data_IF_404031648815
#
_entry.id   IF_404031648815
#
_cell.length_a   1.000
_cell.length_b   1.000
_cell.length_c   1.000
_cell.angle_alpha   90.00
_cell.angle_beta   90.00
_cell.angle_gamma   90.00
#
_symmetry.space_group_name_H-M   'P 1'
#
loop_
_entity.id
_entity.type
_entity.pdbx_description
1 polymer ?
#
# COMPACT_ATOMS: atom_id res chain seq x y z
N UNK A 1 -12.58 16.27 -19.38
CA UNK A 1 -11.57 17.20 -19.40
C UNK A 1 -10.40 15.97 -19.18
N UNK A 2 -9.31 17.15 -19.95
CA UNK A 2 -7.86 16.28 -20.08
C UNK A 2 -7.51 16.04 -18.57
N UNK A 3 -6.99 14.77 -18.63
CA UNK A 3 -6.18 14.30 -17.21
C UNK A 3 -4.58 14.83 -17.07
N UNK A 4 -4.16 15.43 -16.77
CA UNK A 4 -2.87 16.23 -16.60
C UNK A 4 -2.67 14.56 -16.09
N UNK A 5 -0.79 14.38 -17.12
CA UNK A 5 -0.07 13.48 -16.69
C UNK A 5 0.16 13.63 -15.27
N UNK A 6 1.31 12.58 -14.82
CA UNK A 6 2.26 12.60 -13.73
C UNK A 6 3.05 13.70 -13.78
N UNK A 7 4.04 13.60 -14.77
CA UNK A 7 4.94 14.58 -14.57
C UNK A 7 4.21 16.25 -14.70
N UNK A 8 3.11 16.47 -15.63
CA UNK A 8 2.78 17.56 -15.46
C UNK A 8 2.23 18.03 -13.89
N UNK A 9 1.68 17.23 -13.09
CA UNK A 9 1.12 17.21 -12.41
C UNK A 9 2.22 17.55 -10.90
N UNK A 10 3.13 16.77 -11.32
CA UNK A 10 4.47 16.82 -10.28
C UNK A 10 5.06 18.56 -11.28
N UNK A 11 5.11 18.53 -11.85
CA UNK A 11 6.09 20.16 -12.04
C UNK A 11 5.00 21.46 -11.80
N UNK A 12 3.43 21.28 -11.44
CA UNK A 12 2.88 22.02 -11.11
C UNK A 12 2.70 21.94 -9.64
N UNK A 13 3.27 21.03 -8.60
CA UNK A 13 3.42 20.93 -7.53
C UNK A 13 4.57 21.18 -7.04
N UNK A 14 5.52 21.38 -7.97
CA UNK A 14 6.76 22.21 -7.76
C UNK A 14 6.81 23.71 -7.56
N UNK A 15 5.86 23.99 -8.72
CA UNK A 15 5.80 25.22 -8.80
C UNK A 15 4.94 26.16 -7.75
N UNK A 16 4.12 25.63 -7.09
CA UNK A 16 3.70 26.15 -5.88
C UNK A 16 4.30 26.34 -4.94
N UNK A 17 5.43 25.70 -4.92
CA UNK A 17 6.33 26.05 -3.43
C UNK A 17 5.87 24.88 -2.50
N UNK A 18 5.22 23.81 -2.42
CA UNK A 18 5.00 23.42 -1.40
C UNK A 18 6.00 21.95 -1.24
N UNK A 19 6.56 21.66 -2.26
CA UNK A 19 7.82 20.37 -2.44
C UNK A 19 9.42 21.19 -2.76
N UNK A 20 10.43 20.23 -2.74
CA UNK A 20 11.60 20.44 -3.20
C UNK A 20 11.61 19.77 -4.46
N UNK A 21 12.76 19.94 -5.21
CA UNK A 21 13.04 19.22 -6.69
C UNK A 21 13.84 17.46 -5.62
N UNK A 22 13.79 16.71 -6.29
CA UNK A 22 14.40 15.51 -5.77
C UNK A 22 14.44 14.74 -7.48
N UNK A 23 15.53 14.23 -7.60
CA UNK A 23 16.21 13.59 -8.69
C UNK A 23 15.04 12.07 -8.98
N UNK A 24 15.53 11.39 -7.49
CA UNK A 24 14.60 9.93 -7.39
C UNK A 24 12.87 9.84 -7.42
N UNK A 25 12.42 11.37 -7.38
CA UNK A 25 11.06 11.35 -7.53
C UNK A 25 10.52 11.62 -9.19
N UNK A 26 11.77 12.23 -9.37
CA UNK A 26 11.43 12.92 -10.66
C UNK A 26 11.43 11.61 -11.80
N UNK A 27 12.41 10.59 -11.42
CA UNK A 27 12.56 9.85 -12.20
C UNK A 27 11.21 8.37 -11.97
N UNK A 28 11.24 8.79 -10.88
CA UNK A 28 9.58 7.62 -10.43
C UNK A 28 8.54 8.16 -11.48
N UNK A 29 8.12 9.36 -11.67
CA UNK A 29 7.22 10.05 -11.78
C UNK A 29 7.46 10.48 -13.58
N UNK A 30 8.50 10.27 -13.86
CA UNK A 30 8.90 9.35 -15.65
C UNK A 30 8.45 8.34 -15.99
N UNK A 31 9.07 7.63 -14.79
CA UNK A 31 8.65 6.27 -15.36
C UNK A 31 7.24 5.59 -15.44
N UNK A 32 6.01 6.70 -14.46
CA UNK A 32 4.82 6.40 -14.18
C UNK A 32 4.43 7.39 -15.35
N UNK A 33 4.26 8.20 -15.62
CA UNK A 33 4.12 9.04 -16.97
C UNK A 33 4.36 7.82 -18.00
N UNK A 34 5.26 7.76 -18.63
CA UNK A 34 5.68 6.53 -19.83
C UNK A 34 3.68 5.52 -19.31
N UNK A 35 4.25 5.00 -18.21
CA UNK A 35 3.04 4.24 -17.74
C UNK A 35 1.91 4.22 -18.11
N UNK A 36 1.54 5.59 -17.54
CA UNK A 36 -0.18 6.56 -18.00
C UNK A 36 -0.08 6.24 -19.35
N UNK A 37 0.77 6.84 -20.37
CA UNK A 37 0.39 6.91 -21.91
C UNK A 37 0.14 5.63 -22.38
N UNK A 38 0.62 4.42 -22.30
CA UNK A 38 0.91 2.95 -22.31
C UNK A 38 -0.57 2.70 -22.20
N UNK A 39 -0.92 2.77 -20.96
CA UNK A 39 -2.67 2.47 -20.60
C UNK A 39 -3.22 3.09 -21.52
N UNK A 40 -2.82 4.10 -21.25
CA UNK A 40 -4.08 5.41 -22.92
C UNK A 40 -3.55 5.33 -24.16
N UNK A 41 -3.06 4.67 -24.07
CA UNK A 41 -3.15 4.22 -25.87
C UNK A 41 -3.53 2.73 -25.65
N UNK A 42 -3.61 1.51 -24.36
CA UNK A 42 -4.13 0.31 -24.91
C UNK A 42 -5.50 0.55 -24.73
N UNK A 43 -6.63 1.56 -24.05
CA UNK A 43 -7.48 2.08 -23.74
C UNK A 43 -8.38 2.61 -25.15
N UNK A 44 -7.41 3.21 -25.84
CA UNK A 44 -8.07 3.89 -26.96
C UNK A 44 -7.95 2.59 -28.27
N UNK A 45 -6.87 1.71 -28.37
CA UNK A 45 -6.70 0.69 -29.44
C UNK A 45 -8.00 -0.46 -28.98
N UNK A 46 -8.40 -0.86 -27.31
CA UNK A 46 -9.79 -1.23 -27.31
C UNK A 46 -11.06 -0.66 -27.40
N UNK A 47 -10.91 0.31 -27.54
CA UNK A 47 -12.27 0.79 -28.22
C UNK A 47 -12.82 0.58 -29.96
N UNK A 48 -13.86 -0.08 -29.87
CA UNK A 48 -14.23 -0.58 -31.35
C UNK A 48 -14.60 0.65 -32.08
N UNK A 49 -13.90 0.29 -33.16
CA UNK A 49 -13.73 1.05 -34.48
C UNK A 49 -15.30 0.73 -34.57
N UNK A 50 -16.22 1.96 -34.81
CA UNK A 50 -17.12 2.25 -35.28
C UNK A 50 -17.49 1.11 -36.53
N UNK A 51 -18.42 0.07 -36.58
CA UNK A 51 -18.42 -0.86 -37.28
C UNK A 51 -19.37 -0.51 -38.56
N UNK A 52 -18.86 0.27 -39.33
CA UNK A 52 -19.58 0.31 -41.00
C UNK A 52 -19.39 -0.85 -41.34
N UNK A 53 -20.67 -1.48 -42.21
CA UNK A 53 -21.05 -2.28 -43.46
C UNK A 53 -19.77 -3.21 -43.46
N UNK A 54 -19.08 -2.34 -44.04
CA UNK A 54 -17.30 -2.85 -44.65
C UNK A 54 -16.79 -3.69 -43.26
N UNK A 55 -17.10 -3.38 -41.76
CA UNK A 55 -15.80 -4.36 -41.47
C UNK A 55 -16.41 -5.60 -40.83
N UNK A 56 -17.87 -5.97 -41.21
CA UNK A 56 -17.85 -7.26 -41.37
C UNK A 56 -17.76 -8.32 -42.60
N UNK A 57 -16.97 -8.09 -43.43
CA UNK A 57 -16.60 -8.56 -44.96
C UNK A 57 -14.92 -9.14 -44.18
N UNK A 58 -13.94 -7.88 -43.31
CA UNK A 58 -12.63 -8.06 -43.19
C UNK A 58 -12.98 -9.24 -42.27
N UNK A 59 -13.48 -9.36 -41.39
CA UNK A 59 -13.65 -10.90 -40.39
C UNK A 59 -14.08 -11.72 -40.72
N UNK A 60 -14.07 -12.23 -41.88
CA UNK A 60 -13.65 -13.81 -42.89
C UNK A 60 -12.66 -14.41 -43.14
N UNK A 61 -11.80 -13.10 -43.52
CA UNK A 61 -10.45 -13.15 -44.28
C UNK A 61 -9.19 -13.26 -43.62
N UNK A 62 -9.50 -12.49 -42.02
CA UNK A 62 -8.20 -12.47 -41.31
C UNK A 62 -8.34 -13.69 -40.07
N UNK A 63 -7.42 -14.20 -40.08
CA UNK A 63 -7.25 -15.03 -39.02
C UNK A 63 -6.65 -14.44 -38.22
N UNK A 64 -7.30 -13.58 -37.48
CA UNK A 64 -6.27 -12.47 -36.55
C UNK A 64 -6.12 -13.41 -35.41
N UNK A 65 -4.85 -13.39 -35.28
CA UNK A 65 -4.03 -13.84 -33.74
C UNK A 65 -4.78 -13.22 -32.70
N UNK A 66 -5.69 -13.62 -32.02
CA UNK A 66 -5.66 -13.23 -30.55
C UNK A 66 -4.49 -13.13 -30.21
N UNK A 67 -3.75 -12.41 -30.14
CA UNK A 67 -2.63 -12.08 -29.49
C UNK A 67 -3.26 -11.41 -27.97
N UNK A 68 -3.12 -12.53 -26.39
CA UNK A 68 -3.52 -11.80 -25.58
C UNK A 68 -2.52 -10.74 -25.21
N UNK A 69 -3.22 -9.53 -24.87
CA UNK A 69 -2.53 -8.34 -25.11
C UNK A 69 -1.68 -7.85 -23.35
N UNK A 70 -0.52 -8.28 -24.29
CA UNK A 70 0.56 -8.06 -22.62
C UNK A 70 0.48 -7.31 -22.01
N UNK A 71 0.54 -7.43 -20.40
CA UNK A 71 0.27 -6.35 -19.64
C UNK A 71 0.90 -5.21 -19.71
N UNK A 72 0.81 -3.82 -19.55
CA UNK A 72 1.77 -2.32 -19.57
C UNK A 72 2.39 -3.06 -18.17
N UNK A 73 3.79 -2.66 -18.43
CA UNK A 73 4.91 -2.77 -17.09
C UNK A 73 4.98 -2.19 -16.30
N UNK A 74 4.48 -2.38 -14.98
CA UNK A 74 4.49 -1.85 -13.73
C UNK A 74 5.48 -1.24 -13.57
N UNK A 75 5.33 -0.51 -12.12
CA UNK A 75 6.32 -0.07 -11.21
C UNK A 75 6.63 -0.28 -9.70
N UNK A 76 7.05 -1.10 -9.18
CA UNK A 76 6.92 -1.28 -7.77
C UNK A 76 8.12 -0.40 -7.01
N UNK A 77 7.61 0.17 -6.46
CA UNK A 77 8.46 1.73 -5.52
C UNK A 77 8.83 1.22 -4.19
N UNK A 78 10.08 0.88 -3.92
CA UNK A 78 10.38 0.49 -2.46
C UNK A 78 11.46 2.17 -1.75
N UNK A 79 11.43 2.00 -0.47
CA UNK A 79 12.32 2.65 0.58
C UNK A 79 12.00 2.97 1.54
N UNK A 80 12.52 3.96 2.22
CA UNK A 80 12.13 4.11 3.97
C UNK A 80 10.50 4.52 4.27
N UNK A 81 10.73 4.87 5.56
CA UNK A 81 8.73 5.70 6.01
C UNK A 81 9.18 7.37 5.07
N UNK A 82 8.36 7.76 5.13
CA UNK A 82 8.41 9.27 4.84
C UNK A 82 9.25 10.00 3.54
N UNK A 83 9.62 9.09 2.48
CA UNK A 83 10.19 9.54 1.17
C UNK A 83 9.42 9.97 0.16
N UNK A 84 8.20 10.29 0.52
CA UNK A 84 6.90 10.88 -0.47
C UNK A 84 6.31 9.87 -1.38
N UNK A 85 6.78 8.16 -1.16
CA UNK A 85 6.23 6.84 -2.38
C UNK A 85 4.45 7.36 -2.44
N UNK A 86 3.49 7.47 -0.87
CA UNK A 86 2.34 8.10 -1.26
C UNK A 86 1.94 8.93 -2.06
N UNK A 87 2.56 10.09 -2.18
CA UNK A 87 2.69 11.08 -2.77
C UNK A 87 2.62 11.02 -3.99
N UNK A 88 3.89 10.30 -4.78
CA UNK A 88 4.25 10.11 -6.11
C UNK A 88 3.02 8.95 -6.77
N UNK A 89 2.37 8.20 -5.76
CA UNK A 89 1.30 7.42 -5.96
C UNK A 89 0.02 8.27 -5.93
N UNK A 90 -0.07 9.33 -5.49
CA UNK A 90 -1.32 10.41 -5.38
C UNK A 90 -1.18 11.07 -6.91
N UNK A 91 -0.32 11.42 -7.11
CA UNK A 91 -0.33 12.23 -8.51
C UNK A 91 -0.18 11.32 -9.68
N UNK A 92 -0.06 9.97 -10.15
CA UNK A 92 0.01 8.70 -10.91
C UNK A 92 -1.17 8.44 -10.91
N UNK A 93 -2.29 8.14 -9.45
CA UNK A 93 -3.27 7.58 -9.74
C UNK A 93 -4.19 8.61 -10.07
N UNK A 94 -3.95 10.10 -9.53
CA UNK A 94 -4.95 11.20 -10.27
C UNK A 94 -4.96 11.41 -11.75
N UNK A 95 -3.85 10.60 -12.21
CA UNK A 95 -3.77 11.42 -13.96
C UNK A 95 -4.10 10.41 -14.56
N UNK A 96 -4.37 9.21 -14.11
CA UNK A 96 -4.93 7.72 -14.92
C UNK A 96 -6.06 8.54 -15.53
N UNK A 97 -6.99 8.54 -16.51
CA UNK A 97 -8.08 8.56 -17.31
C UNK A 97 -9.41 7.68 -16.62
N UNK A 98 -10.58 7.84 -16.72
CA UNK A 98 -11.54 6.98 -16.24
C UNK A 98 -11.54 5.95 -14.88
N UNK A 99 -12.06 5.57 -14.71
CA UNK A 99 -12.54 4.50 -13.30
C UNK A 99 -11.96 3.28 -13.21
N UNK A 100 -11.54 2.98 -14.57
CA UNK A 100 -10.95 1.14 -14.87
C UNK A 100 -9.58 1.43 -13.81
N UNK A 101 -9.55 1.77 -12.37
CA UNK A 101 -8.29 1.85 -11.87
C UNK A 101 -8.69 1.69 -9.85
N UNK A 102 -8.09 0.89 -9.56
CA UNK A 102 -8.21 0.30 -8.53
C UNK A 102 -7.07 1.05 -7.40
N UNK A 103 -7.50 1.27 -6.20
CA UNK A 103 -6.11 1.83 -5.14
C UNK A 103 -6.41 1.23 -4.30
N UNK A 104 -5.69 0.80 -2.95
CA UNK A 104 -6.02 -0.02 -1.93
C UNK A 104 -4.99 -0.25 -1.57
N UNK A 105 -4.47 -0.54 0.21
CA UNK A 105 -3.33 -1.14 0.65
C UNK A 105 -3.83 -2.42 0.52
N UNK A 106 -2.21 -3.17 0.65
CA UNK A 106 -2.39 -4.50 0.21
C UNK A 106 -2.99 -5.47 1.12
N UNK A 107 -3.27 -5.13 2.33
CA UNK A 107 -4.02 -5.97 3.02
C UNK A 107 -5.31 -5.85 3.12
N UNK A 108 -5.92 -4.82 2.61
CA UNK A 108 -7.47 -5.11 2.32
C UNK A 108 -7.75 -5.53 0.82
N UNK A 109 -6.43 -5.85 0.10
CA UNK A 109 -6.94 -6.57 -1.08
C UNK A 109 -6.82 -8.36 -0.84
N UNK A 110 -5.81 -8.24 0.09
CA UNK A 110 -6.06 -10.12 0.76
C UNK A 110 -7.42 -10.26 1.20
N UNK A 111 -7.74 -9.07 2.50
CA UNK A 111 -8.79 -8.93 2.99
C UNK A 111 -10.10 -9.39 1.72
N UNK A 112 -10.25 -8.84 0.69
CA UNK A 112 -11.27 -8.92 -0.56
C UNK A 112 -11.22 -10.41 -0.40
N UNK A 113 -9.87 -10.44 -1.19
CA UNK A 113 -9.93 -11.93 -1.79
C UNK A 113 -10.43 -13.04 -0.88
N UNK A 114 -9.73 -12.99 0.23
CA UNK A 114 -10.43 -14.01 1.70
C UNK A 114 -11.71 -14.06 1.46
N UNK A 115 -12.70 -12.75 1.34
CA UNK A 115 -13.90 -13.19 1.27
C UNK A 115 -14.24 -13.73 0.29
N UNK A 116 -14.01 -13.47 -1.10
CA UNK A 116 -14.11 -13.94 -2.43
C UNK A 116 -14.20 -15.37 -2.31
N UNK A 117 -13.01 -15.76 -1.74
CA UNK A 117 -12.77 -17.40 -1.26
C UNK A 117 -13.62 -18.27 -0.84
N UNK A 118 -13.88 -17.33 0.03
CA UNK A 118 -14.71 -17.83 0.96
C UNK A 118 -16.25 -18.33 0.52
N UNK A 119 -16.86 -17.48 -0.56
CA UNK A 119 -17.94 -17.81 -1.34
C UNK A 119 -18.14 -18.49 -2.55
N UNK A 120 -16.69 -18.80 -2.55
CA UNK A 120 -16.26 -19.57 -4.18
C UNK A 120 -15.86 -21.14 -3.47
N UNK A 121 -16.28 -21.41 -2.01
CA UNK A 121 -16.05 -22.80 -1.46
C UNK A 121 -16.65 -24.01 -2.50
N UNK A 122 -15.44 -25.07 -2.85
CA UNK A 122 -15.88 -25.92 -4.06
C UNK A 122 -16.01 -25.63 -5.05
N UNK A 123 -15.66 -24.74 -5.61
CA UNK A 123 -15.37 -24.42 -7.08
C UNK A 123 -14.26 -24.43 -7.59
N UNK A 124 -13.70 -24.78 -8.99
CA UNK A 124 -12.54 -24.94 -9.57
C UNK A 124 -11.99 -23.60 -9.70
N UNK A 125 -10.33 -24.03 -9.39
CA UNK A 125 -9.80 -22.31 -9.41
C UNK A 125 -10.11 -21.25 -9.19
N UNK A 126 -10.93 -21.09 -7.94
CA UNK A 126 -11.16 -19.89 -7.40
C UNK A 126 -10.83 -18.83 -7.68
N UNK A 127 -9.19 -18.84 -7.53
CA UNK A 127 -8.54 -17.58 -7.63
C UNK A 127 -8.67 -16.81 -9.07
N UNK A 128 -8.94 -18.09 -10.65
CA UNK A 128 -8.87 -17.55 -11.46
C UNK A 128 -9.90 -16.80 -11.86
N UNK A 129 -11.14 -16.92 -11.08
CA UNK A 129 -12.46 -16.37 -11.09
C UNK A 129 -12.26 -15.28 -10.10
N UNK A 130 -11.47 -14.89 -9.32
CA UNK A 130 -11.60 -13.63 -8.56
C UNK A 130 -10.53 -12.27 -9.64
N UNK A 131 -9.60 -13.39 -10.35
CA UNK A 131 -8.61 -11.92 -10.87
C UNK A 131 -9.71 -11.95 -12.24
N UNK A 132 -10.86 -13.16 -13.07
CA UNK A 132 -11.61 -12.04 -13.78
C UNK A 132 -12.91 -11.44 -13.12
N UNK A 133 -12.90 -10.97 -11.87
CA UNK A 133 -13.81 -10.53 -11.20
C UNK A 133 -12.87 -9.01 -11.27
N UNK A 134 -11.84 -8.74 -10.79
CA UNK A 134 -10.84 -8.28 -10.68
C UNK A 134 -10.75 -7.16 -12.23
N UNK A 135 -10.48 -8.27 -13.07
CA UNK A 135 -10.58 -7.35 -14.34
C UNK A 135 -11.45 -6.79 -15.13
N UNK A 136 -12.50 -7.65 -14.56
CA UNK A 136 -13.93 -6.82 -14.95
C UNK A 136 -14.30 -5.05 -14.31
N UNK A 137 -13.40 -5.55 -13.41
CA UNK A 137 -13.22 -3.71 -12.56
C UNK A 137 -12.15 -2.67 -13.46
N UNK A 138 -11.22 -3.47 -13.05
CA UNK A 138 -10.14 -2.81 -12.98
C UNK A 138 -8.83 -2.88 -14.13
N UNK A 139 -8.33 -2.12 -15.14
CA UNK A 139 -7.35 -2.27 -15.80
C UNK A 139 -5.83 -2.41 -15.02
N UNK A 140 -5.84 -1.60 -13.92
CA UNK A 140 -4.97 -1.21 -12.73
C UNK A 140 -5.29 -1.52 -11.65
N UNK A 141 -4.09 -2.16 -10.66
CA UNK A 141 -3.78 -1.80 -8.97
C UNK A 141 -2.59 -1.16 -8.60
N UNK A 142 -3.35 -0.40 -7.91
CA UNK A 142 -2.82 0.83 -6.90
C UNK A 142 -2.22 0.44 -5.74
N UNK A 143 -1.35 -0.94 -5.19
CA UNK A 143 -1.27 -1.28 -3.99
C UNK A 143 -0.47 -0.12 -3.50
N UNK A 144 -0.91 0.07 -2.16
CA UNK A 144 -0.44 1.20 -0.88
C UNK A 144 0.56 -0.08 -0.04
N UNK A 145 1.75 0.14 0.95
CA UNK A 145 2.02 -0.51 1.84
C UNK A 145 1.60 -2.11 1.28
N UNK A 146 2.60 -2.60 0.53
CA UNK A 146 2.75 -4.20 -0.22
C UNK A 146 3.45 -4.23 0.91
N UNK A 147 3.34 -5.10 1.48
CA UNK A 147 3.55 -5.94 2.65
C UNK A 147 2.82 -7.47 2.84
N UNK A 148 4.22 -8.12 3.10
CA UNK A 148 3.63 -9.81 3.00
C UNK A 148 3.87 -10.19 4.52
N UNK A 149 3.49 -10.67 5.38
CA UNK A 149 3.79 -11.37 6.55
C UNK A 149 2.92 -12.77 6.93
N UNK A 150 1.56 -12.81 6.65
CA UNK A 150 1.01 -13.45 6.66
C UNK A 150 1.53 -15.10 5.72
N UNK A 151 1.03 -16.08 6.07
CA UNK A 151 1.60 -17.40 5.57
C UNK A 151 0.05 -17.73 4.27
N UNK A 152 -0.65 -17.23 4.84
CA UNK A 152 -1.99 -17.57 4.04
C UNK A 152 -1.90 -16.55 2.84
N UNK A 153 -1.85 -15.49 3.02
CA UNK A 153 -1.78 -14.77 2.09
C UNK A 153 -0.57 -14.59 1.25
N UNK A 154 0.51 -15.47 1.64
CA UNK A 154 2.18 -15.43 0.63
C UNK A 154 1.77 -16.78 0.33
N UNK A 155 0.58 -17.93 0.38
CA UNK A 155 0.30 -19.03 -0.32
C UNK A 155 -0.57 -19.12 -1.67
N UNK A 156 -1.37 -17.77 -1.61
CA UNK A 156 -2.29 -17.46 -2.61
C UNK A 156 -1.24 -16.38 -3.62
N UNK A 157 -0.48 -15.54 -3.06
CA UNK A 157 -0.11 -14.39 -3.94
C UNK A 157 0.47 -15.02 -5.54
N UNK A 158 1.14 -15.42 -5.60
CA UNK A 158 2.25 -16.79 -6.82
C UNK A 158 0.80 -16.34 -7.86
N UNK A 159 0.28 -17.57 -7.23
CA UNK A 159 -0.90 -17.55 -8.09
C UNK A 159 -1.78 -16.75 -8.75
N UNK A 160 -2.25 -15.59 -7.68
CA UNK A 160 -3.06 -14.62 -7.82
C UNK A 160 -2.63 -13.87 -8.98
N UNK A 161 -1.37 -13.46 -8.54
CA UNK A 161 -0.84 -12.35 -9.21
C UNK A 161 -0.16 -12.80 -10.68
N UNK A 162 -0.26 -14.24 -10.88
CA UNK A 162 -0.20 -14.54 -12.25
C UNK A 162 -1.22 -14.53 -13.42
N UNK A 163 -2.23 -14.94 -12.80
CA UNK A 163 -3.43 -14.49 -13.14
C UNK A 163 -4.32 -13.14 -13.11
N UNK A 164 -3.86 -12.05 -12.48
CA UNK A 164 -4.21 -10.81 -12.57
C UNK A 164 -3.82 -10.19 -14.05
N UNK A 165 -1.81 -10.54 -14.43
CA UNK A 165 -1.22 -10.54 -15.48
C UNK A 165 -1.77 -10.72 -16.07
N UNK A 166 -1.99 -12.28 -16.55
CA UNK A 166 -2.23 -13.07 -17.60
C UNK A 166 -3.92 -11.96 -18.32
N UNK A 167 -4.34 -11.19 -16.99
CA UNK A 167 -5.70 -10.89 -17.64
C UNK A 167 -5.35 -9.52 -18.28
N UNK A 168 -3.64 -9.11 -18.15
CA UNK A 168 -3.57 -7.51 -18.37
C UNK A 168 -3.70 -6.77 -17.65
N UNK A 169 -3.68 -7.01 -16.63
CA UNK A 169 -4.16 -5.64 -15.25
C UNK A 169 -2.68 -5.52 -14.97
N UNK A 170 -1.96 -4.35 -15.16
CA UNK A 170 -1.16 -3.47 -14.38
C UNK A 170 -1.06 -3.31 -13.17
N UNK A 171 -0.08 -3.35 -12.50
CA UNK A 171 0.63 -3.14 -11.13
C UNK A 171 1.52 -1.86 -10.83
N UNK A 172 1.18 -0.96 -9.69
CA UNK A 172 1.67 -0.20 -9.46
C UNK A 172 1.66 -0.27 -7.84
N UNK A 173 2.79 -0.38 -7.26
CA UNK A 173 2.92 -0.62 -5.75
C UNK A 173 4.02 0.00 -5.07
N UNK A 174 3.85 0.49 -3.89
CA UNK A 174 4.81 1.15 -2.99
C UNK A 174 4.77 0.35 -1.84
N UNK A 175 6.23 0.37 -1.44
CA UNK A 175 6.59 -0.74 -0.13
C UNK A 175 7.97 0.11 0.46
N UNK A 176 7.95 -0.56 1.81
CA UNK A 176 9.28 -0.33 2.67
C UNK A 176 10.57 -1.55 2.46
N UNK A 177 9.60 -2.68 1.80
CA UNK A 177 10.92 -3.67 1.53
C UNK A 177 11.42 -3.88 -0.25
N UNK A 178 12.04 -4.62 -0.45
CA UNK A 178 12.33 -4.31 -1.86
C UNK A 178 11.94 -5.80 -2.20
N UNK A 179 11.48 -6.36 -3.33
CA UNK A 179 10.88 -7.32 -3.78
C UNK A 179 11.45 -9.03 -2.99
N UNK A 180 12.88 -8.81 -2.90
CA UNK A 180 13.73 -9.88 -3.03
C UNK A 180 13.72 -10.03 -1.44
N UNK A 181 12.98 -9.37 -0.40
CA UNK A 181 13.03 -8.97 1.10
C UNK A 181 12.04 -9.50 1.60
N UNK A 182 10.42 -9.21 0.31
CA UNK A 182 9.23 -9.36 1.00
C UNK A 182 8.70 -10.96 1.29
N UNK A 183 8.41 -11.35 2.68
CA UNK A 183 8.25 -12.39 2.83
C UNK A 183 9.73 -13.09 3.78
N UNK A 184 10.55 -12.24 3.76
CA UNK A 184 11.79 -13.50 4.40
C UNK A 184 11.21 -13.74 5.57
N UNK A 185 12.08 -14.84 5.28
CA UNK A 185 12.39 -16.11 6.83
C UNK A 185 10.39 -16.34 7.01
N UNK A 186 9.87 -16.16 6.02
CA UNK A 186 8.33 -16.47 6.07
C UNK A 186 8.31 -18.25 6.37
N UNK A 187 7.35 -18.92 6.72
CA UNK A 187 7.20 -20.07 7.01
C UNK A 187 7.13 -20.58 4.74
N UNK A 188 7.91 -21.86 4.88
CA UNK A 188 7.26 -21.84 3.20
C UNK A 188 7.84 -20.98 1.94
N UNK A 189 8.75 -20.16 2.71
CA UNK A 189 9.06 -18.95 1.95
C UNK A 189 9.63 -19.61 0.15
N UNK A 190 9.66 -20.51 0.05
CA UNK A 190 9.74 -21.38 -1.43
C UNK A 190 8.69 -21.51 -2.26
N UNK A 191 7.40 -21.64 -1.42
CA UNK A 191 6.17 -21.39 -2.05
C UNK A 191 5.72 -19.45 -2.28
N UNK A 192 6.40 -18.63 -1.79
CA UNK A 192 6.39 -17.14 -2.15
C UNK A 192 7.07 -16.63 -3.19
N UNK A 193 8.55 -17.34 -3.53
CA UNK A 193 9.38 -16.90 -5.00
C UNK A 193 8.55 -16.71 -5.96
N UNK A 194 7.48 -17.24 -6.29
CA UNK A 194 6.56 -17.10 -7.46
C UNK A 194 5.87 -15.36 -7.84
N UNK A 195 5.76 -15.26 -6.92
CA UNK A 195 5.21 -13.90 -6.68
C UNK A 195 5.93 -13.01 -7.12
N UNK A 196 6.96 -13.02 -5.88
CA UNK A 196 8.20 -11.86 -6.59
C UNK A 196 8.64 -12.00 -7.74
N UNK A 197 8.67 -13.54 -8.44
CA UNK A 197 8.85 -13.56 -10.11
C UNK A 197 8.32 -12.69 -10.93
N UNK A 198 6.74 -12.97 -9.95
CA UNK A 198 5.60 -12.00 -11.19
C UNK A 198 5.99 -10.31 -11.02
N UNK A 199 6.20 -9.97 -9.21
CA UNK A 199 6.45 -8.86 -9.58
C UNK A 199 8.09 -8.22 -10.61
N UNK A 200 9.34 -8.60 -10.55
CA UNK A 200 10.47 -8.37 -11.04
C UNK A 200 9.62 -9.30 -12.93
N UNK A 201 8.88 -9.98 -13.20
CA UNK A 201 8.76 -9.79 -14.87
C UNK A 201 7.53 -8.69 -15.25
N UNK A 202 6.75 -8.16 -14.31
CA UNK A 202 5.91 -7.49 -15.04
C UNK A 202 5.84 -5.78 -14.49
N UNK A 203 7.28 -5.57 -13.23
CA UNK A 203 7.05 -4.37 -12.99
C UNK A 203 8.68 -3.80 -12.85
N UNK A 204 9.03 -2.41 -13.29
CA UNK A 204 9.96 -2.20 -13.17
C UNK A 204 10.05 -1.95 -11.27
N UNK A 205 11.99 -2.32 -11.08
CA UNK A 205 12.26 -2.26 -9.70
C UNK A 205 12.70 -1.05 -9.26
N UNK A 206 11.97 0.26 -8.36
CA UNK A 206 12.46 1.65 -8.08
C UNK A 206 13.04 1.57 -6.75
N UNK A 207 14.26 1.99 -5.77
CA UNK A 207 14.46 2.60 -4.74
C UNK A 207 14.18 3.97 -4.71
N UNK A 208 13.17 4.51 -4.56
CA UNK A 208 13.12 6.03 -4.18
C UNK A 208 13.13 6.56 -2.97
N UNK A 209 14.27 5.88 -2.25
CA UNK A 209 14.71 6.67 -0.96
C UNK A 209 15.80 7.79 -1.33
N UNK A 210 15.71 8.63 -1.29
CA UNK A 210 16.69 9.80 -1.28
C UNK A 210 17.43 10.22 -0.31
N UNK A 211 16.82 9.47 0.87
CA UNK A 211 17.95 10.01 2.02
C UNK A 211 16.64 11.15 2.65
N UNK A 212 15.63 11.53 2.03
CA UNK A 212 15.46 12.60 2.88
C UNK A 212 13.94 12.36 3.35
N UNK A 213 13.81 12.19 4.31
CA UNK A 213 12.71 11.72 5.08
C UNK A 213 11.41 12.91 5.02
N UNK A 214 10.24 13.01 4.29
CA UNK A 214 9.39 14.59 4.60
C UNK A 214 8.47 14.74 5.29
N UNK A 215 7.99 13.87 6.33
CA UNK A 215 7.73 14.09 7.43
C UNK A 215 8.72 14.51 8.52
N UNK A 216 9.65 13.84 8.41
CA UNK A 216 10.62 14.70 9.87
C UNK A 216 10.59 15.99 9.39
N UNK A 217 10.35 17.00 8.50
CA UNK A 217 10.83 17.99 8.47
C UNK A 217 9.37 19.01 8.92
N UNK A 218 8.21 18.08 9.56
CA UNK A 218 7.10 18.91 10.63
C UNK A 218 7.69 18.64 11.91
N UNK A 219 7.92 17.24 11.97
CA UNK A 219 8.37 16.46 13.46
C UNK A 219 9.75 16.75 13.75
N UNK A 220 10.57 17.90 13.13
CA UNK A 220 12.14 18.18 13.54
C UNK A 220 12.36 18.82 14.65
N UNK A 221 11.26 19.03 15.29
CA UNK A 221 11.42 19.61 16.96
C UNK A 221 11.01 18.93 17.89
N UNK A 222 10.33 17.79 17.43
CA UNK A 222 10.15 16.72 19.12
C UNK A 222 11.08 15.83 19.54
N UNK A 223 11.65 15.70 20.13
CA UNK A 223 12.45 14.19 20.63
C UNK A 223 11.63 12.83 20.47
N UNK A 224 11.31 12.54 19.40
CA UNK A 224 10.41 11.04 18.62
C UNK A 224 10.86 10.03 19.56
N UNK A 225 12.12 9.44 20.44
CA UNK A 225 12.17 9.02 21.40
C UNK A 225 12.34 9.27 22.32
N UNK A 226 12.02 9.52 23.89
CA UNK A 226 11.98 9.90 24.72
C UNK A 226 12.44 8.67 25.97
N UNK A 227 13.83 8.60 26.28
CA UNK A 227 14.93 7.75 27.49
C UNK A 227 15.56 8.57 27.94
N UNK A 228 15.77 8.45 30.16
CA UNK A 228 14.93 7.71 29.93
C UNK A 228 13.58 7.54 30.31
N UNK A 229 12.94 6.43 30.90
CA UNK A 229 11.45 6.43 31.34
C UNK A 229 11.57 7.20 32.86
N UNK A 230 11.64 8.38 33.00
CA UNK A 230 11.00 8.98 34.17
C UNK A 230 10.07 10.13 34.23
N UNK A 231 9.83 11.40 35.51
CA UNK A 231 8.95 12.16 35.17
C UNK A 231 9.22 13.26 34.46
N UNK A 232 10.49 13.56 33.66
CA UNK A 232 10.47 14.37 32.98
C UNK A 232 10.42 13.77 31.55
N UNK A 233 10.42 12.92 31.07
CA UNK A 233 9.43 12.18 29.59
C UNK A 233 8.68 12.07 29.50
N UNK A 234 7.45 11.45 30.71
CA UNK A 234 6.40 11.58 30.95
C UNK A 234 5.93 12.64 30.99
N UNK A 235 6.59 13.74 31.44
CA UNK A 235 6.04 15.23 31.03
C UNK A 235 5.92 15.78 29.78
N UNK A 236 6.91 15.27 28.80
CA UNK A 236 7.36 15.52 27.56
C UNK A 236 6.13 15.19 26.74
N UNK A 237 5.66 13.25 26.95
CA UNK A 237 4.85 12.93 26.40
C UNK A 237 3.56 13.75 26.32
N UNK A 238 3.01 13.59 27.56
CA UNK A 238 2.30 14.80 27.75
C UNK A 238 1.89 15.75 27.25
N UNK A 239 3.03 16.85 27.30
CA UNK A 239 3.15 18.22 26.50
C UNK A 239 2.33 17.65 24.54
N UNK A 240 3.04 16.79 24.29
CA UNK A 240 3.43 16.39 22.71
C UNK A 240 1.72 15.97 22.91
N UNK A 241 1.17 15.07 23.59
CA UNK A 241 -0.55 14.92 23.42
C UNK A 241 -1.27 16.17 22.94
N UNK A 242 -0.64 17.00 24.79
CA UNK A 242 -1.77 18.35 24.10
C UNK A 242 -1.32 19.46 22.96
N UNK A 243 -0.39 19.37 22.71
CA UNK A 243 0.34 19.81 21.32
C UNK A 243 -0.38 19.50 20.21
N UNK A 244 -0.65 17.75 19.92
CA UNK A 244 -1.46 16.81 18.99
C UNK A 244 -2.58 17.16 18.89
N UNK A 245 -3.12 17.21 20.00
CA UNK A 245 -4.51 17.01 20.03
C UNK A 245 -5.39 18.26 20.64
N UNK A 246 -4.36 18.89 21.21
CA UNK A 246 -5.21 20.65 21.82
C UNK A 246 -5.92 20.08 23.32
N UNK A 247 -5.51 19.26 23.65
CA UNK A 247 -6.74 18.82 25.21
C UNK A 247 -5.61 18.11 25.85
N UNK A 248 -5.58 18.14 27.41
CA UNK A 248 -4.84 16.68 27.93
C UNK A 248 -5.42 15.14 28.12
N UNK A 249 -4.95 14.35 28.49
CA UNK A 249 -5.22 13.25 28.42
C UNK A 249 -5.87 12.87 29.06
N UNK A 250 -6.99 13.50 29.70
CA UNK A 250 -8.05 13.25 30.65
C UNK A 250 -8.67 11.81 30.97
N UNK A 251 -9.32 12.03 29.57
CA UNK A 251 -10.35 10.63 29.12
C UNK A 251 -9.55 9.30 28.65
N UNK A 252 -9.53 8.26 29.50
CA UNK A 252 -8.88 7.37 29.10
C UNK A 252 -9.86 6.15 29.02
N UNK A 253 -10.73 6.20 27.77
CA UNK A 253 -11.66 5.17 27.68
C UNK A 253 -10.75 3.87 27.36
N UNK A 254 -11.72 2.72 27.46
CA UNK A 254 -11.43 1.48 27.10
C UNK A 254 -11.79 1.62 25.41
N UNK A 255 -11.23 1.45 24.61
CA UNK A 255 -11.65 1.48 23.23
C UNK A 255 -12.35 -0.24 23.15
N UNK A 256 -12.68 -0.61 22.06
CA UNK A 256 -13.53 -1.31 21.42
C UNK A 256 -12.78 -2.07 20.41
N UNK A 257 -11.90 -2.72 19.70
CA UNK A 257 -10.90 -2.93 18.70
C UNK A 257 -11.35 -4.25 18.21
N UNK A 258 -12.07 -4.46 17.22
CA UNK A 258 -12.31 -6.36 16.66
C UNK A 258 -12.41 -7.39 17.79
N UNK A 259 -13.73 -6.43 18.46
CA UNK A 259 -13.99 -7.40 20.02
C UNK A 259 -13.11 -7.53 21.01
N UNK A 260 -12.16 -6.50 20.95
CA UNK A 260 -10.99 -6.70 21.70
C UNK A 260 -11.23 -5.65 22.44
N UNK A 261 -10.48 -5.60 24.04
CA UNK A 261 -10.89 -4.06 24.85
C UNK A 261 -9.53 -3.78 24.43
N UNK A 262 -8.99 -2.40 24.99
CA UNK A 262 -8.11 -1.77 24.49
C UNK A 262 -7.89 -0.87 25.55
N UNK A 263 -7.60 -1.13 27.16
CA UNK A 263 -7.03 0.13 27.74
C UNK A 263 -6.48 1.34 27.19
N UNK A 264 -6.74 2.44 27.46
CA UNK A 264 -6.21 3.72 26.85
C UNK A 264 -5.53 4.47 28.04
N UNK A 265 -4.27 5.19 27.57
CA UNK A 265 -3.95 6.20 28.26
C UNK A 265 -4.78 7.65 28.28
N UNK A 266 -5.47 8.08 27.47
CA UNK A 266 -5.97 9.26 26.64
C UNK A 266 -6.62 8.85 25.09
N UNK A 267 -7.38 9.39 25.11
CA UNK A 267 -8.30 9.36 23.15
C UNK A 267 -8.34 10.70 23.24
N UNK A 268 -8.33 12.20 22.39
CA UNK A 268 -8.83 13.07 22.16
C UNK A 268 -8.70 13.40 20.13
N UNK A 269 -9.43 13.86 19.85
CA UNK A 269 -9.27 14.94 18.38
C UNK A 269 -8.11 13.88 17.56
N UNK A 270 -8.54 12.37 17.30
CA UNK A 270 -7.94 11.75 16.39
C UNK A 270 -6.23 11.34 16.94
N UNK A 271 -5.66 11.73 18.20
CA UNK A 271 -4.76 11.00 19.08
C UNK A 271 -4.62 10.34 20.08
N UNK A 272 -4.15 9.23 20.05
CA UNK A 272 -4.37 7.83 20.91
C UNK A 272 -2.86 8.12 21.99
N UNK A 273 -3.14 8.34 23.08
CA UNK A 273 -2.15 7.58 24.38
C UNK A 273 -2.67 6.44 24.54
N UNK A 274 -1.29 5.68 24.56
CA UNK A 274 -1.53 4.23 25.00
C UNK A 274 -0.09 3.25 25.36
N UNK A 275 -0.38 2.61 26.67
CA UNK A 275 0.61 1.67 26.61
C UNK A 275 1.35 0.78 26.18
N UNK A 276 2.63 0.27 25.54
CA UNK A 276 3.36 -1.05 25.20
C UNK A 276 2.47 -2.08 25.52
N UNK A 277 2.08 -2.41 26.77
CA UNK A 277 1.75 -3.67 27.21
C UNK A 277 0.23 -4.02 26.40
N UNK A 278 -0.77 -3.24 26.45
CA UNK A 278 -1.80 -2.93 25.89
C UNK A 278 -1.79 -2.88 24.39
N UNK A 279 -0.85 -2.42 23.60
CA UNK A 279 -0.55 -2.47 22.17
C UNK A 279 0.40 -3.63 21.93
N UNK A 280 1.53 -4.30 22.49
CA UNK A 280 1.94 -5.19 21.83
C UNK A 280 2.19 -6.32 22.96
N UNK A 281 2.27 -5.98 24.30
CA UNK A 281 2.21 -7.02 24.85
C UNK A 281 1.24 -8.45 25.16
N UNK A 282 0.10 -7.45 24.65
CA UNK A 282 -1.30 -8.60 24.49
C UNK A 282 -1.50 -9.05 22.70
N UNK A 283 -1.97 -10.20 22.85
CA UNK A 283 -2.73 -11.48 21.79
C UNK A 283 -3.38 -10.50 20.78
N UNK A 284 -2.72 -8.84 20.02
CA UNK A 284 -3.17 -8.09 19.45
C UNK A 284 -3.20 -8.92 17.77
N UNK A 285 -3.93 -8.77 16.85
CA UNK A 285 -3.86 -9.17 15.40
C UNK A 285 -3.20 -7.72 14.27
N UNK A 286 -2.78 -8.46 13.35
CA UNK A 286 -2.88 -6.93 12.40
C UNK A 286 -3.58 -6.34 12.00
N UNK A 287 -5.05 -6.42 11.71
CA UNK A 287 -6.23 -6.31 11.94
C UNK A 287 -6.85 -5.13 13.15
N UNK A 288 -6.22 -5.49 13.89
CA UNK A 288 -6.09 -4.54 15.35
C UNK A 288 -5.26 -2.80 14.99
N UNK A 289 -4.15 -3.01 14.50
CA UNK A 289 -3.54 -2.03 14.41
C UNK A 289 -3.95 -1.47 13.09
N UNK A 290 -4.42 -1.70 12.02
CA UNK A 290 -5.21 -1.52 11.12
C UNK A 290 -6.73 -0.42 11.44
N UNK A 291 -7.00 -1.57 12.32
CA UNK A 291 -8.58 -0.63 12.62
C UNK A 291 -7.78 0.97 13.46
N UNK A 292 -6.84 0.83 14.53
CA UNK A 292 -6.27 2.33 15.25
C UNK A 292 -6.06 3.00 13.83
N UNK A 293 -4.89 2.70 13.07
CA UNK A 293 -4.25 3.55 12.09
C UNK A 293 -5.52 4.42 11.15
N UNK A 294 -6.97 4.33 11.67
CA UNK A 294 -7.87 4.49 10.49
C UNK A 294 -8.47 5.82 11.07
N UNK A 295 -8.73 5.01 12.61
CA UNK A 295 -9.14 6.02 13.87
C UNK A 295 -8.38 7.15 14.79
N UNK A 296 -6.81 6.78 14.38
CA UNK A 296 -5.83 8.07 14.85
C UNK A 296 -4.90 8.24 13.78
N UNK A 297 -4.62 9.32 13.81
CA UNK A 297 -3.62 9.87 12.81
C UNK A 297 -2.15 10.28 13.20
N UNK A 298 -2.13 9.85 15.06
CA UNK A 298 -1.34 9.69 15.70
C UNK A 298 -1.37 9.15 17.01
N UNK A 299 -0.15 8.28 17.37
CA UNK A 299 -0.37 7.20 18.66
C UNK A 299 1.46 7.78 18.99
N UNK A 300 0.74 8.07 20.36
CA UNK A 300 1.72 8.04 21.38
C UNK A 300 1.89 6.66 22.15
N UNK A 301 3.31 6.23 21.87
CA UNK A 301 3.09 4.56 23.07
C UNK A 301 4.02 5.35 24.05
N UNK A 302 3.79 4.61 25.56
CA UNK A 302 4.35 4.76 26.75
C UNK A 302 4.91 3.41 26.80
N UNK A 303 5.62 3.86 27.91
CA UNK A 303 6.59 2.17 28.10
C UNK A 303 7.12 1.58 27.65
N UNK A 304 8.12 1.65 26.63
CA UNK A 304 8.69 0.74 25.65
C UNK A 304 9.76 -0.19 26.65
N UNK A 305 9.58 -1.22 26.96
CA UNK A 305 10.41 -2.11 27.60
C UNK A 305 11.76 -2.36 26.92
N UNK A 306 12.52 -2.80 27.85
CA UNK A 306 13.93 -3.35 27.19
C UNK A 306 13.46 -4.56 26.53
N UNK A 307 13.20 -4.80 25.05
CA UNK A 307 12.62 -6.28 24.42
C UNK A 307 14.35 -7.21 24.82
N UNK A 308 13.38 -8.47 25.51
CA UNK A 308 14.27 -9.47 25.25
C UNK A 308 14.43 -10.88 24.25
N UNK A 309 14.81 -12.02 24.23
CA UNK A 309 14.40 -13.19 23.77
C UNK A 309 13.70 -13.51 24.08
N UNK A 310 13.03 -13.33 25.21
CA UNK A 310 11.53 -13.76 25.68
C UNK A 310 10.59 -13.33 24.98
N UNK A 311 10.78 -12.56 25.25
CA UNK A 311 9.92 -10.80 24.41
C UNK A 311 9.42 -10.55 23.05
N UNK A 312 10.22 -11.86 22.15
CA UNK A 312 10.29 -12.04 20.90
C UNK A 312 8.65 -11.57 20.18
N UNK A 313 7.89 -12.24 20.61
CA UNK A 313 6.63 -11.72 19.70
C UNK A 313 5.79 -10.55 19.98
N UNK A 314 6.26 -9.50 21.21
CA UNK A 314 6.33 -8.55 21.37
C UNK A 314 7.24 -7.50 20.41
N UNK A 315 8.28 -7.86 20.63
CA UNK A 315 9.20 -7.30 19.44
C UNK A 315 8.75 -6.92 18.00
N UNK A 316 8.23 -8.45 17.52
CA UNK A 316 7.54 -8.89 16.30
C UNK A 316 6.05 -8.12 16.14
N UNK A 317 5.75 -7.86 17.03
CA UNK A 317 4.45 -6.38 17.19
C UNK A 317 4.91 -5.39 17.01
N UNK A 318 5.57 -4.94 17.61
CA UNK A 318 5.98 -3.96 18.17
C UNK A 318 6.37 -2.97 16.57
N UNK A 319 7.33 -3.76 15.84
CA UNK A 319 7.54 -4.15 14.23
C UNK A 319 6.72 -3.43 13.12
N UNK A 320 5.41 -4.36 13.39
CA UNK A 320 4.50 -4.61 13.09
C UNK A 320 4.08 -3.57 12.32
#
# INVERSE_FOLDING_TARGET
MQTSTPLARYEQALSQGEFRPDDVQREAITRLDALQQALVARQQSAAPATSGLLGRLSKLIGKEKNETPQPVRGLYMWGGVGRGKTWVMDLFFQSIPGDRKLRLHFHRFMLRVHEELTQLQGQSDPLLIIADRFKAETDILCFDEFFVSDITDAMLLGTLMEALFERGIALVATSNIPPDDLYRNGLQRARFLPAIEQIKRHCDVMNVDAGIDYRLRTLTSAHLWNSPLNKETHAEMARMFKALSGSQPEDAPVLEINHRQMPTLGVSEGVLAINFTTLCGEGRSQHDYIALSRRFHSVLLYDVPVMIYKTEDQARRFLA
#
